data_IF_508282627387
#
_entry.id   IF_508282627387
#
_cell.length_a   1.000
_cell.length_b   1.000
_cell.length_c   1.000
_cell.angle_alpha   90.00
_cell.angle_beta   90.00
_cell.angle_gamma   90.00
#
_symmetry.space_group_name_H-M   'P 1'
#
loop_
_entity.id
_entity.type
_entity.pdbx_description
1 polymer ?
#
# COMPACT_ATOMS: atom_id res chain seq x y z
N UNK A 1 -6.79 -15.61 40.44
CA UNK A 1 -7.17 -15.58 38.70
C UNK A 1 -6.64 -14.04 38.08
N UNK A 2 -7.40 -12.94 38.66
CA UNK A 2 -7.39 -11.61 38.35
C UNK A 2 -5.49 -11.68 37.74
N UNK A 3 -4.78 -11.67 38.52
CA UNK A 3 -2.95 -11.77 38.37
C UNK A 3 -2.61 -12.33 36.86
N UNK A 4 -3.17 -13.38 36.87
CA UNK A 4 -3.04 -14.41 35.47
C UNK A 4 -3.29 -13.95 34.49
N UNK A 5 -4.51 -13.69 34.22
CA UNK A 5 -5.54 -12.68 33.24
C UNK A 5 -4.40 -11.54 32.68
N UNK A 6 -4.50 -10.21 33.64
CA UNK A 6 -3.36 -9.42 33.20
C UNK A 6 -2.08 -9.41 33.09
N UNK A 7 -1.20 -10.61 33.34
CA UNK A 7 -0.42 -11.33 32.97
C UNK A 7 -0.50 -11.87 31.19
N UNK A 8 -1.19 -12.50 30.56
CA UNK A 8 -1.58 -12.88 29.71
C UNK A 8 -2.14 -11.79 28.60
N UNK A 9 -2.95 -10.88 29.41
CA UNK A 9 -3.07 -9.19 28.66
C UNK A 9 -1.86 -8.88 27.82
N UNK A 10 -0.94 -8.55 29.56
CA UNK A 10 0.66 -8.13 29.04
C UNK A 10 1.41 -8.72 28.22
N UNK A 11 1.02 -9.75 28.13
CA UNK A 11 1.84 -10.41 26.97
C UNK A 11 1.61 -10.51 25.56
N UNK A 12 0.60 -10.64 25.35
CA UNK A 12 -0.16 -10.44 24.13
C UNK A 12 -0.47 -8.94 23.52
N UNK A 13 -0.49 -8.05 24.03
CA UNK A 13 0.14 -6.71 23.72
C UNK A 13 1.37 -6.24 23.57
N UNK A 14 1.89 -6.87 23.99
CA UNK A 14 3.53 -6.70 24.26
C UNK A 14 3.75 -7.06 22.71
N UNK A 15 2.97 -8.50 22.49
CA UNK A 15 3.71 -9.12 21.10
C UNK A 15 2.95 -8.32 20.08
N UNK A 16 1.54 -7.81 20.42
CA UNK A 16 1.48 -7.09 18.75
C UNK A 16 1.85 -5.91 18.92
N UNK A 17 2.09 -4.73 19.99
CA UNK A 17 2.93 -4.06 19.73
C UNK A 17 4.34 -4.16 19.16
N UNK A 18 5.00 -4.94 19.25
CA UNK A 18 6.11 -5.40 18.72
C UNK A 18 6.46 -6.06 17.09
N UNK A 19 5.01 -6.40 16.71
CA UNK A 19 4.80 -6.90 15.32
C UNK A 19 4.20 -5.68 14.37
N UNK A 20 3.22 -5.18 15.44
CA UNK A 20 3.46 -3.54 14.58
C UNK A 20 4.23 -2.71 14.13
N UNK A 21 5.59 -2.37 15.06
CA UNK A 21 6.84 -1.50 14.95
C UNK A 21 6.96 -2.37 13.75
N UNK A 22 7.31 -3.83 13.58
CA UNK A 22 8.30 -3.96 12.71
C UNK A 22 7.50 -4.01 11.46
N UNK A 23 5.75 -4.37 11.29
CA UNK A 23 5.34 -3.94 9.94
C UNK A 23 5.30 -2.07 9.57
N UNK A 24 5.86 -1.71 10.86
CA UNK A 24 5.65 -0.43 10.41
C UNK A 24 7.49 0.06 9.42
N UNK A 25 7.98 -1.06 10.22
CA UNK A 25 9.47 -0.28 9.66
C UNK A 25 9.65 -0.45 8.34
N UNK A 26 8.91 -2.05 7.66
CA UNK A 26 9.03 -2.26 6.37
C UNK A 26 8.10 -1.67 5.79
N UNK A 27 6.74 -0.86 6.04
CA UNK A 27 5.85 0.17 5.26
C UNK A 27 6.66 1.40 5.35
N UNK A 28 7.47 1.89 6.20
CA UNK A 28 8.40 3.08 6.13
C UNK A 28 9.73 2.68 5.02
N UNK A 29 10.53 1.61 4.69
CA UNK A 29 11.07 1.60 3.84
C UNK A 29 10.95 0.87 2.57
N UNK A 30 9.75 0.97 2.42
CA UNK A 30 8.93 0.64 0.88
C UNK A 30 8.34 2.20 0.67
N UNK A 31 7.80 3.26 1.67
CA UNK A 31 7.70 3.90 0.82
C UNK A 31 8.90 5.38 1.04
N UNK A 32 9.96 4.63 1.67
CA UNK A 32 11.11 5.86 0.87
C UNK A 32 11.55 5.24 -0.01
N UNK A 33 11.76 3.97 -0.96
CA UNK A 33 11.95 3.75 -1.95
C UNK A 33 11.42 3.99 -2.91
N UNK A 34 9.78 4.37 -2.77
CA UNK A 34 8.55 4.63 -3.71
C UNK A 34 8.73 6.15 -4.04
N UNK A 35 9.48 6.36 -3.52
CA UNK A 35 9.60 8.17 -2.86
C UNK A 35 10.86 8.42 -4.09
N UNK A 36 12.04 7.47 -3.77
CA UNK A 36 13.17 7.95 -4.00
C UNK A 36 13.64 7.12 -5.57
N UNK A 37 13.67 6.21 -5.83
CA UNK A 37 13.98 5.18 -6.51
C UNK A 37 13.09 5.58 -8.07
N UNK A 38 12.11 6.04 -7.75
CA UNK A 38 10.90 5.90 -8.99
C UNK A 38 10.70 7.96 -9.47
N UNK A 39 10.80 8.09 -10.27
CA UNK A 39 10.35 9.46 -10.92
C UNK A 39 8.87 9.89 -10.84
N UNK A 40 7.75 8.93 -10.74
CA UNK A 40 6.43 8.54 -10.42
C UNK A 40 6.06 7.44 -9.28
N UNK A 41 5.44 7.52 -8.35
CA UNK A 41 4.92 6.42 -7.53
C UNK A 41 4.62 5.42 -8.06
N UNK A 42 4.70 4.23 -7.58
CA UNK A 42 4.61 2.77 -8.73
C UNK A 42 3.16 3.07 -8.41
N UNK A 43 2.75 1.62 -9.55
CA UNK A 43 1.00 1.40 -9.43
C UNK A 43 1.30 -0.09 -8.64
N UNK A 44 0.42 -0.45 -7.84
CA UNK A 44 0.20 -1.59 -6.73
C UNK A 44 -0.20 -2.66 -7.94
N UNK A 45 -0.80 -3.00 -8.69
CA UNK A 45 -0.88 -3.69 -9.94
C UNK A 45 -1.10 -3.20 -11.28
N UNK A 46 0.58 -4.11 -11.20
CA UNK A 46 0.70 -3.83 -13.29
C UNK A 46 1.28 -2.40 -13.83
N UNK A 47 1.07 -2.96 -14.97
CA UNK A 47 2.00 -1.32 -15.68
C UNK A 47 1.00 -0.68 -16.43
N UNK A 48 0.83 0.08 -16.38
CA UNK A 48 -0.37 1.26 -17.34
C UNK A 48 0.05 1.33 -18.45
N UNK A 49 -0.83 1.34 -19.71
CA UNK A 49 -0.29 1.53 -20.73
C UNK A 49 -1.57 2.41 -21.45
N UNK A 50 -1.37 3.58 -21.66
CA UNK A 50 -2.41 4.38 -22.00
C UNK A 50 -2.25 4.81 -23.47
N UNK A 51 -1.57 4.00 -24.27
CA UNK A 51 -1.27 4.21 -25.84
C UNK A 51 -2.75 3.67 -26.55
N UNK A 52 -3.57 2.87 -25.98
CA UNK A 52 -4.83 2.69 -26.59
C UNK A 52 -5.96 2.69 -25.50
N UNK A 53 -5.60 3.69 -24.96
CA UNK A 53 -7.21 4.10 -23.79
C UNK A 53 -7.57 3.37 -22.85
N UNK A 54 -6.84 2.29 -22.46
CA UNK A 54 -7.01 1.33 -21.22
C UNK A 54 -5.68 1.13 -20.46
N UNK A 55 -6.44 2.02 -19.17
CA UNK A 55 -5.44 2.00 -18.06
C UNK A 55 -4.81 0.30 -17.30
N UNK A 56 -5.91 -0.13 -17.53
CA UNK A 56 -5.83 -2.16 -17.47
C UNK A 56 -6.07 -2.91 -18.71
N UNK A 57 -4.54 -3.54 -18.91
CA UNK A 57 -4.62 -4.77 -19.27
C UNK A 57 -3.44 -4.82 -19.82
N UNK A 58 -1.73 -5.06 -19.29
CA UNK A 58 -2.18 -6.69 -19.92
C UNK A 58 -1.20 -7.90 -19.43
N UNK A 59 -1.64 -8.80 -18.34
CA UNK A 59 -1.37 -10.31 -18.54
C UNK A 59 -2.08 -11.33 -18.45
N UNK A 60 -2.56 -10.85 -20.13
CA UNK A 60 -3.64 -12.01 -20.58
C UNK A 60 -3.28 -11.74 -22.36
N UNK A 61 -3.32 -12.98 -23.18
CA UNK A 61 -3.27 -12.75 -24.80
C UNK A 61 -4.35 -11.79 -25.04
N UNK A 62 -4.09 -10.94 -25.85
CA UNK A 62 -4.71 -9.80 -26.38
C UNK A 62 -5.23 -10.75 -27.79
N UNK A 63 -6.92 -10.67 -27.89
CA UNK A 63 -7.53 -11.41 -28.80
C UNK A 63 -7.37 -10.80 -30.44
N UNK A 64 -6.38 -11.52 -31.05
CA UNK A 64 -5.96 -11.19 -32.21
C UNK A 64 -6.74 -10.98 -33.33
N UNK A 65 -6.65 -9.72 -33.83
CA UNK A 65 -8.41 -9.79 -34.44
C UNK A 65 -7.96 -10.37 -35.95
N UNK A 66 -8.70 -11.23 -36.41
CA UNK A 66 -8.31 -11.87 -37.77
C UNK A 66 -8.52 -11.27 -38.78
N UNK A 67 -7.43 -11.26 -39.46
CA UNK A 67 -7.02 -10.32 -41.12
C UNK A 67 -8.70 -10.11 -41.78
N UNK A 68 -9.29 -8.93 -41.62
CA UNK A 68 -10.59 -9.14 -42.41
C UNK A 68 -11.18 -8.36 -41.49
N UNK A 69 -11.66 -8.38 -40.20
CA UNK A 69 -12.31 -7.43 -39.63
C UNK A 69 -11.64 -6.28 -39.22
N UNK A 70 -12.03 -5.08 -39.83
CA UNK A 70 -11.86 -3.70 -39.16
C UNK A 70 -13.37 -4.29 -37.74
N UNK A 71 -12.74 -4.15 -36.91
CA UNK A 71 -13.07 -3.07 -35.36
C UNK A 71 -13.17 -1.77 -35.76
N UNK A 72 -14.40 -1.31 -35.70
CA UNK A 72 -14.42 0.53 -35.70
C UNK A 72 -13.58 0.82 -35.38
N UNK A 73 -12.26 0.94 -36.39
CA UNK A 73 -10.58 1.99 -35.41
C UNK A 73 -11.51 3.17 -35.01
N UNK A 74 -11.57 3.63 -33.48
CA UNK A 74 -11.60 4.87 -32.87
C UNK A 74 -10.98 6.28 -33.92
N UNK A 75 -12.26 7.20 -34.03
CA UNK A 75 -11.54 7.91 -34.49
C UNK A 75 -10.32 8.93 -34.05
N UNK A 76 -9.68 9.33 -34.26
CA UNK A 76 -8.26 10.47 -34.22
C UNK A 76 -8.03 10.88 -32.53
N UNK A 77 -9.68 11.59 -32.48
CA UNK A 77 -10.14 12.20 -31.19
C UNK A 77 -10.42 11.41 -30.40
N UNK A 78 -11.56 10.63 -30.58
CA UNK A 78 -11.95 9.47 -29.33
C UNK A 78 -10.52 8.42 -29.19
N UNK A 79 -9.22 8.07 -29.73
CA UNK A 79 -8.48 7.82 -29.29
C UNK A 79 -7.54 8.82 -28.42
N UNK A 80 -7.06 10.54 -28.57
CA UNK A 80 -6.76 11.35 -27.55
C UNK A 80 -7.70 11.49 -26.46
N UNK A 81 -8.93 11.27 -26.58
CA UNK A 81 -9.66 10.95 -25.38
C UNK A 81 -9.50 10.37 -24.44
N UNK A 82 -9.86 9.18 -25.25
CA UNK A 82 -9.24 8.17 -24.04
C UNK A 82 -8.08 7.74 -23.36
N UNK A 83 -6.73 8.14 -24.20
CA UNK A 83 -5.74 8.37 -23.87
C UNK A 83 -5.40 9.40 -22.61
N UNK A 84 -6.45 10.61 -22.45
CA UNK A 84 -6.12 11.26 -21.87
C UNK A 84 -6.57 11.06 -20.45
N UNK A 85 -8.09 10.34 -20.65
CA UNK A 85 -8.94 9.54 -19.35
C UNK A 85 -7.86 9.01 -18.27
N UNK A 86 -7.58 7.86 -19.50
CA UNK A 86 -6.45 7.02 -18.80
C UNK A 86 -5.27 7.08 -18.24
N UNK A 87 -5.06 8.15 -18.70
CA UNK A 87 -3.20 9.23 -17.96
C UNK A 87 -3.83 9.51 -16.85
N UNK A 88 -5.05 10.21 -16.70
CA UNK A 88 -5.82 11.05 -15.51
C UNK A 88 -6.16 10.02 -14.19
N UNK A 89 -6.90 8.58 -14.86
CA UNK A 89 -7.17 7.16 -13.72
C UNK A 89 -5.59 6.89 -13.27
N UNK A 90 -4.81 6.77 -14.02
CA UNK A 90 -3.46 6.10 -13.65
C UNK A 90 -2.65 7.30 -12.29
N UNK A 91 -3.00 8.42 -12.80
CA UNK A 91 -2.53 9.85 -12.03
C UNK A 91 -3.29 9.48 -10.57
N UNK A 92 -4.52 9.34 -10.75
CA UNK A 92 -5.63 9.68 -9.68
C UNK A 92 -5.06 7.99 -8.36
N UNK A 93 -4.56 6.91 -9.02
CA UNK A 93 -4.62 5.59 -8.85
C UNK A 93 -3.03 5.98 -7.87
N UNK A 94 -2.05 6.37 -8.50
CA UNK A 94 -0.88 6.47 -7.70
C UNK A 94 -0.68 7.74 -6.66
N UNK A 95 -1.54 8.84 -6.72
CA UNK A 95 -1.67 9.60 -5.69
C UNK A 95 -2.63 8.63 -4.41
N UNK A 96 -3.75 7.93 -4.54
CA UNK A 96 -4.23 7.02 -3.81
C UNK A 96 -3.31 5.67 -3.30
N UNK A 97 -2.58 5.44 -3.86
CA UNK A 97 -1.64 4.56 -3.37
C UNK A 97 -0.92 4.89 -2.61
N UNK A 98 0.10 6.20 -3.17
CA UNK A 98 1.08 7.43 -2.12
C UNK A 98 0.54 7.10 -0.60
N UNK A 99 -0.64 7.85 -0.75
CA UNK A 99 -1.48 8.32 0.40
C UNK A 99 -2.10 6.95 1.42
N UNK A 100 -1.67 6.17 0.65
CA UNK A 100 -2.35 5.03 1.42
C UNK A 100 -1.09 4.30 1.97
N UNK A 101 0.17 3.80 1.33
CA UNK A 101 0.99 3.74 1.98
C UNK A 101 1.95 4.66 3.53
N UNK A 102 1.72 6.17 3.13
CA UNK A 102 1.82 7.14 4.13
C UNK A 102 1.00 7.25 5.19
N UNK A 103 -0.32 6.87 4.92
CA UNK A 103 -1.13 6.25 5.81
C UNK A 103 -0.92 5.43 7.18
N UNK A 104 -0.50 3.83 6.35
CA UNK A 104 0.03 3.09 6.78
C UNK A 104 0.73 2.93 7.33
N UNK A 105 1.69 3.55 7.13
CA UNK A 105 3.43 3.44 7.69
C UNK A 105 2.88 4.74 9.40
N UNK A 106 2.24 5.88 8.70
CA UNK A 106 2.04 6.46 9.99
C UNK A 106 1.21 5.76 11.23
N UNK A 107 0.10 5.48 10.47
CA UNK A 107 -0.52 5.24 11.38
C UNK A 107 0.19 3.75 12.61
N UNK A 108 0.55 2.36 11.52
CA UNK A 108 1.23 1.99 12.45
C UNK A 108 2.59 1.94 13.27
N UNK A 109 3.09 3.34 13.06
CA UNK A 109 4.25 3.89 13.65
C UNK A 109 3.38 4.23 15.06
N UNK A 110 2.57 5.02 15.03
CA UNK A 110 1.97 6.23 16.10
C UNK A 110 1.12 4.78 16.99
N UNK A 111 0.65 3.61 16.49
CA UNK A 111 0.25 2.72 17.45
C UNK A 111 0.67 1.83 18.33
N UNK A 112 1.82 1.64 17.21
CA UNK A 112 3.23 0.54 17.44
C UNK A 112 4.17 1.43 18.87
N UNK A 113 4.14 2.49 18.27
CA UNK A 113 5.11 3.94 19.88
C UNK A 113 4.07 3.66 21.24
N UNK A 114 2.97 4.27 20.83
CA UNK A 114 1.91 4.68 22.04
C UNK A 114 1.79 3.13 22.81
N UNK A 115 1.50 2.07 22.20
CA UNK A 115 1.52 0.58 23.23
C UNK A 115 2.91 0.43 23.70
N UNK A 116 4.11 0.59 23.04
CA UNK A 116 5.56 0.41 23.30
C UNK A 116 5.06 1.04 24.56
N UNK A 117 5.29 2.94 24.56
CA UNK A 117 5.58 3.07 25.76
C UNK A 117 4.66 3.19 26.81
N UNK A 118 3.75 2.88 26.99
CA UNK A 118 2.81 2.30 27.71
C UNK A 118 3.07 1.21 28.08
N UNK A 119 3.25 0.05 27.13
CA UNK A 119 3.61 -1.50 27.78
C UNK A 119 4.53 -1.84 28.61
N UNK A 120 5.64 -0.71 27.55
CA UNK A 120 7.35 -1.11 28.47
C UNK A 120 7.77 -0.83 29.36
N UNK A 121 7.41 0.39 29.85
CA UNK A 121 7.67 0.84 31.51
C UNK A 121 6.95 -0.10 32.39
N UNK A 122 6.08 -0.39 32.10
CA UNK A 122 4.35 -1.15 32.86
C UNK A 122 5.50 -2.79 33.07
N UNK A 123 5.71 -3.32 31.95
CA UNK A 123 6.61 -4.33 31.52
C UNK A 123 8.24 -4.20 32.58
N UNK A 124 8.91 -3.71 32.65
CA UNK A 124 10.28 -3.23 33.42
C UNK A 124 9.90 -3.03 34.84
N UNK A 125 8.94 -2.47 35.38
CA UNK A 125 8.22 -2.37 36.43
C UNK A 125 8.02 -3.57 37.53
N UNK A 126 7.28 -4.20 36.72
CA UNK A 126 6.61 -5.46 36.83
C UNK A 126 7.57 -6.69 37.06
N UNK A 127 8.50 -6.85 36.10
CA UNK A 127 10.13 -7.51 36.15
C UNK A 127 10.87 -7.43 37.04
N UNK A 128 10.53 -6.00 37.75
CA UNK A 128 11.64 -5.74 38.73
C UNK A 128 11.13 -5.97 40.47
N UNK A 129 9.59 -6.08 40.55
CA UNK A 129 9.10 -7.00 41.50
C UNK A 129 8.67 -8.33 41.59
N UNK A 130 9.29 -9.02 40.64
CA UNK A 130 9.81 -10.79 40.47
C UNK A 130 11.19 -10.95 41.08
#
# INVERSE_FOLDING_TARGET
MGKLIALIYFYVISAVSLGLLIFASFSWANLILNLTQYDQYPLKYGIANCEYGSANTRLGPYPVLEEGKTSASMSAEEKEVAKRACLEQVEAERKQNKLEDIKNSVTATLVGIVLFLIHFPTAKKMSKEK
#
